data_IF_872132274149
#
_entry.id   IF_872132274149
#
_cell.length_a   1.000
_cell.length_b   1.000
_cell.length_c   1.000
_cell.angle_alpha   90.00
_cell.angle_beta   90.00
_cell.angle_gamma   90.00
#
_symmetry.space_group_name_H-M   'P 1'
#
loop_
_entity.id
_entity.type
_entity.pdbx_description
1 polymer ?
#
# COMPACT_ATOMS: atom_id res chain seq x y z
N UNK A 1 12.30 -9.38 -11.88
CA UNK A 1 13.92 -9.95 -11.82
C UNK A 1 13.46 -11.26 -10.97
N UNK A 2 13.97 -12.86 -10.53
CA UNK A 2 13.41 -13.71 -9.44
C UNK A 2 14.28 -12.76 -8.47
N UNK A 3 13.37 -12.66 -7.45
CA UNK A 3 13.65 -12.65 -5.98
C UNK A 3 13.98 -13.65 -5.05
N UNK A 4 13.47 -14.69 -5.19
CA UNK A 4 14.00 -15.89 -4.88
C UNK A 4 15.57 -16.63 -4.61
N UNK A 5 16.18 -16.89 -3.63
CA UNK A 5 17.18 -17.59 -3.26
C UNK A 5 17.64 -18.57 -4.15
N UNK A 6 18.60 -18.73 -5.08
CA UNK A 6 19.47 -20.47 -5.35
C UNK A 6 19.90 -20.78 -4.03
N UNK A 7 19.91 -22.28 -4.27
CA UNK A 7 20.86 -23.37 -3.40
C UNK A 7 22.24 -22.39 -3.09
N UNK A 8 22.40 -21.94 -4.02
CA UNK A 8 24.57 -21.93 -4.20
C UNK A 8 24.28 -20.08 -3.32
N UNK A 9 23.51 -19.71 -3.45
CA UNK A 9 23.24 -17.82 -2.64
C UNK A 9 22.76 -18.16 -1.21
N UNK A 10 21.86 -19.38 -1.14
CA UNK A 10 21.55 -19.83 0.61
C UNK A 10 22.88 -20.30 1.35
N UNK A 11 24.14 -21.12 0.65
CA UNK A 11 25.01 -21.47 0.63
C UNK A 11 26.26 -20.50 1.03
N UNK A 12 26.04 -19.72 0.08
CA UNK A 12 27.13 -18.67 0.74
C UNK A 12 26.61 -17.82 1.64
N UNK A 13 25.36 -17.16 1.83
CA UNK A 13 24.71 -16.15 2.89
C UNK A 13 25.22 -17.60 4.53
N UNK A 14 25.37 -18.47 4.56
CA UNK A 14 25.36 -19.36 5.57
C UNK A 14 26.76 -19.37 6.04
N UNK A 15 28.16 -19.41 4.96
CA UNK A 15 29.20 -19.55 5.05
C UNK A 15 29.50 -18.46 5.53
N UNK A 16 29.01 -16.78 4.73
CA UNK A 16 29.11 -15.53 5.73
C UNK A 16 29.01 -15.37 6.70
N UNK A 17 27.95 -16.01 7.42
CA UNK A 17 27.29 -16.05 8.95
C UNK A 17 28.05 -16.62 9.59
N UNK A 18 28.60 -17.93 9.06
CA UNK A 18 29.71 -18.78 9.83
C UNK A 18 31.04 -17.70 10.20
N UNK A 19 31.47 -17.31 9.18
CA UNK A 19 32.98 -16.36 9.27
C UNK A 19 32.58 -14.75 9.52
N UNK A 20 31.22 -14.87 10.32
CA UNK A 20 30.81 -13.78 11.38
C UNK A 20 31.20 -12.21 10.08
N UNK A 21 30.54 -12.20 8.60
CA UNK A 21 30.60 -11.17 7.68
C UNK A 21 29.25 -10.54 8.32
N UNK A 22 29.61 -8.84 8.09
CA UNK A 22 28.30 -7.70 8.28
C UNK A 22 28.48 -7.00 6.94
N UNK A 23 27.30 -6.78 7.04
CA UNK A 23 27.12 -5.55 5.37
C UNK A 23 26.12 -6.84 4.34
N UNK A 24 26.01 -5.94 3.42
CA UNK A 24 25.14 -6.46 2.29
C UNK A 24 25.99 -7.72 2.00
N UNK A 25 25.17 -8.52 1.36
CA UNK A 25 25.67 -9.65 0.54
C UNK A 25 25.04 -9.76 -0.96
N UNK A 26 26.09 -9.47 -2.09
CA UNK A 26 25.09 -9.67 -3.36
C UNK A 26 25.30 -11.29 -4.03
N UNK A 27 24.76 -11.50 -4.67
CA UNK A 27 25.35 -11.92 -6.10
C UNK A 27 26.26 -12.03 -6.70
N UNK A 28 27.20 -13.22 -7.50
CA UNK A 28 28.18 -13.03 -8.14
C UNK A 28 28.49 -12.02 -9.04
N UNK A 29 27.44 -11.88 -9.80
CA UNK A 29 27.17 -10.75 -10.92
C UNK A 29 26.87 -9.39 -10.32
N UNK A 30 26.73 -9.55 -9.40
CA UNK A 30 26.12 -8.08 -8.40
C UNK A 30 24.92 -7.44 -8.85
N UNK A 31 24.08 -8.45 -9.34
CA UNK A 31 22.84 -7.63 -10.20
C UNK A 31 21.62 -8.04 -8.78
N UNK A 32 21.73 -8.80 -7.68
CA UNK A 32 20.95 -8.86 -6.75
C UNK A 32 22.27 -8.59 -5.05
N UNK A 33 20.55 -7.98 -4.26
CA UNK A 33 21.05 -8.24 -3.23
C UNK A 33 20.20 -8.98 -2.53
N UNK A 34 21.43 -10.00 -1.77
CA UNK A 34 20.69 -11.29 -1.52
C UNK A 34 20.52 -11.67 0.19
N UNK A 35 21.24 -10.85 1.00
CA UNK A 35 20.91 -10.55 2.39
C UNK A 35 22.05 -9.21 3.18
N UNK A 36 21.27 -8.84 3.73
CA UNK A 36 22.18 -7.66 5.15
C UNK A 36 22.63 -8.40 6.39
N UNK A 37 23.49 -8.45 6.81
CA UNK A 37 24.14 -9.67 7.61
C UNK A 37 24.74 -8.15 9.03
N UNK A 38 24.51 -8.51 9.90
CA UNK A 38 24.62 -7.40 10.81
C UNK A 38 23.01 -6.61 11.38
N UNK A 39 23.60 -5.24 11.71
CA UNK A 39 22.09 -4.11 12.04
C UNK A 39 22.21 -3.29 11.79
N UNK A 40 22.78 -2.60 11.03
CA UNK A 40 23.21 -1.47 9.98
C UNK A 40 21.79 -0.51 10.57
N UNK A 41 22.36 1.04 10.93
CA UNK A 41 21.61 1.36 11.05
C UNK A 41 20.91 2.35 9.74
N UNK A 42 21.87 2.46 8.55
CA UNK A 42 21.32 2.57 7.15
C UNK A 42 22.46 1.93 6.41
N UNK A 43 21.26 2.05 4.98
CA UNK A 43 21.61 1.17 4.03
C UNK A 43 21.85 1.82 2.84
N UNK A 44 23.21 1.71 1.97
CA UNK A 44 23.31 2.22 0.74
C UNK A 44 23.32 1.00 -0.41
N UNK A 45 22.56 0.76 -1.22
CA UNK A 45 22.86 -0.36 -2.22
C UNK A 45 23.57 0.41 -3.32
N UNK A 46 24.30 -0.44 -3.60
CA UNK A 46 25.34 -0.01 -4.67
C UNK A 46 24.71 -0.14 -6.04
N UNK A 47 25.16 1.35 -6.72
CA UNK A 47 24.62 0.86 -8.51
C UNK A 47 25.09 0.10 -9.34
N UNK A 48 23.89 -0.75 -10.10
CA UNK A 48 23.92 -1.28 -10.87
C UNK A 48 23.20 -2.87 -10.39
N UNK A 49 22.81 -3.09 -9.11
CA UNK A 49 21.64 -3.49 -8.70
C UNK A 49 20.42 -3.46 -8.81
N UNK A 50 20.02 -4.50 -9.27
CA UNK A 50 18.25 -4.34 -9.97
C UNK A 50 17.03 -4.94 -8.96
N UNK A 51 17.87 -5.58 -8.14
CA UNK A 51 16.46 -6.33 -6.92
C UNK A 51 16.96 -6.60 -5.90
N UNK A 52 16.06 -6.69 -5.18
CA UNK A 52 16.30 -7.12 -3.56
C UNK A 52 15.87 -8.38 -3.22
N UNK A 53 16.19 -9.12 -2.99
CA UNK A 53 15.72 -10.67 -2.88
C UNK A 53 14.56 -10.89 -2.13
N UNK A 54 13.82 -11.86 -2.07
CA UNK A 54 13.54 -12.36 -0.92
C UNK A 54 13.89 -11.88 0.82
N UNK A 55 12.88 -11.36 1.44
CA UNK A 55 13.75 -11.47 3.30
C UNK A 55 15.08 -10.88 3.40
N UNK A 56 15.81 -10.45 2.20
CA UNK A 56 17.04 -9.49 2.28
C UNK A 56 17.38 -8.67 3.30
N UNK A 57 16.92 -7.52 3.98
CA UNK A 57 16.96 -7.14 5.28
C UNK A 57 15.68 -7.34 6.06
N UNK A 58 14.72 -8.64 6.04
CA UNK A 58 14.09 -8.83 7.43
C UNK A 58 14.28 -8.84 8.80
N UNK A 59 13.94 -8.43 9.39
CA UNK A 59 14.24 -8.10 11.06
C UNK A 59 15.65 -7.47 11.29
N UNK A 60 15.95 -6.21 10.51
CA UNK A 60 16.90 -5.19 10.88
C UNK A 60 16.35 -4.22 11.74
N UNK A 61 15.73 -4.26 12.58
CA UNK A 61 15.24 -3.52 14.17
C UNK A 61 16.26 -2.19 14.20
N UNK A 62 17.30 -2.24 14.12
CA UNK A 62 18.35 -1.08 13.75
C UNK A 62 18.16 0.24 12.65
N UNK A 63 17.54 -0.98 11.45
CA UNK A 63 17.64 0.03 10.54
C UNK A 63 17.16 1.37 10.27
N UNK A 64 16.98 2.41 9.95
CA UNK A 64 16.60 4.04 10.09
C UNK A 64 15.73 4.22 8.36
N UNK A 65 17.56 4.01 7.69
CA UNK A 65 17.71 4.85 6.57
C UNK A 65 17.79 3.84 5.41
N UNK A 66 17.15 3.90 4.07
CA UNK A 66 17.48 2.79 3.07
C UNK A 66 17.63 3.87 1.73
N UNK A 67 18.54 3.95 1.31
CA UNK A 67 18.84 4.67 -0.28
C UNK A 67 19.27 3.25 -1.27
N UNK A 68 17.98 3.35 -2.35
CA UNK A 68 18.15 2.36 -3.08
C UNK A 68 18.50 3.32 -4.71
N UNK A 69 19.09 2.87 -5.33
CA UNK A 69 19.77 3.42 -7.13
C UNK A 69 18.61 2.95 -7.32
N UNK A 70 18.47 3.93 -8.65
CA UNK A 70 17.36 3.62 -9.58
C UNK A 70 17.31 2.65 -10.83
N UNK A 71 18.62 1.78 -10.54
CA UNK A 71 18.50 0.60 -11.28
C UNK A 71 17.76 -0.26 -10.52
N UNK A 72 17.48 -0.48 -9.08
CA UNK A 72 16.92 -1.27 -8.58
C UNK A 72 15.22 -1.02 -9.30
N UNK A 73 14.38 -2.06 -9.66
CA UNK A 73 12.94 -2.28 -10.03
C UNK A 73 12.17 -3.31 -9.13
N UNK A 74 12.91 -4.64 -8.55
CA UNK A 74 12.20 -5.63 -8.07
C UNK A 74 12.88 -5.02 -6.16
N UNK A 75 11.72 -5.30 -5.77
CA UNK A 75 12.04 -5.93 -4.11
C UNK A 75 10.90 -6.98 -3.80
N UNK A 76 11.63 -8.14 -3.16
CA UNK A 76 11.54 -9.39 -2.96
C UNK A 76 10.27 -9.47 -1.73
N UNK A 77 9.31 -10.29 -1.76
CA UNK A 77 8.68 -10.84 -0.60
C UNK A 77 9.34 -10.77 0.77
N UNK A 78 8.62 -9.56 1.54
CA UNK A 78 9.18 -9.48 2.79
C UNK A 78 10.70 -8.84 2.94
N UNK A 79 10.93 -8.05 1.72
CA UNK A 79 12.50 -7.33 1.73
C UNK A 79 12.94 -6.94 2.91
N UNK A 80 11.90 -5.70 3.51
CA UNK A 80 12.16 -5.10 4.04
C UNK A 80 11.48 -5.30 5.44
N UNK A 81 10.16 -6.52 5.85
CA UNK A 81 9.86 -6.36 6.69
C UNK A 81 10.10 -6.53 8.07
N UNK A 82 9.54 -6.40 9.03
CA UNK A 82 9.77 -5.79 10.73
C UNK A 82 10.69 -5.26 10.74
N UNK A 83 11.38 -4.51 9.88
CA UNK A 83 12.20 -3.12 10.07
C UNK A 83 11.56 -2.42 10.95
N UNK A 84 11.47 -2.15 12.05
CA UNK A 84 11.15 -1.48 12.73
C UNK A 84 11.22 -0.45 13.37
N UNK A 85 12.32 0.03 13.08
CA UNK A 85 12.91 1.31 12.78
C UNK A 85 13.02 1.99 11.72
N UNK A 86 12.55 1.57 10.60
CA UNK A 86 12.85 2.30 9.09
C UNK A 86 12.16 3.32 9.12
N UNK A 87 12.59 4.41 9.30
CA UNK A 87 11.76 5.79 9.32
C UNK A 87 11.51 6.17 7.51
N UNK A 88 12.43 6.11 6.79
CA UNK A 88 12.77 6.31 5.19
C UNK A 88 13.34 5.47 4.30
N UNK A 89 12.65 5.88 3.38
CA UNK A 89 13.21 4.75 1.92
C UNK A 89 13.28 5.60 0.82
N UNK A 90 14.09 5.62 0.29
CA UNK A 90 14.35 6.26 -1.24
C UNK A 90 14.75 5.20 -2.25
N UNK A 91 13.62 5.27 -3.29
CA UNK A 91 13.49 4.02 -4.02
C UNK A 91 12.61 4.41 -5.97
N UNK A 92 13.62 5.26 -6.52
CA UNK A 92 13.06 5.94 -7.88
C UNK A 92 12.78 5.09 -8.73
N UNK A 93 13.36 3.82 -8.97
CA UNK A 93 13.23 3.46 -9.78
C UNK A 93 12.36 1.65 -9.99
N UNK A 94 11.69 1.55 -8.84
CA UNK A 94 10.75 0.31 -8.58
C UNK A 94 9.76 0.35 -9.30
N UNK A 95 9.30 -0.61 -9.87
CA UNK A 95 8.14 -1.23 -10.53
C UNK A 95 7.81 -2.48 -9.99
N UNK A 96 8.20 -2.63 -8.94
CA UNK A 96 7.32 -4.26 -8.37
C UNK A 96 7.66 -4.32 -7.18
N UNK A 97 6.75 -3.95 -5.78
CA UNK A 97 6.91 -3.73 -4.42
C UNK A 97 6.32 -5.74 -4.41
N UNK A 98 7.26 -7.23 -3.84
CA UNK A 98 6.59 -7.84 -3.01
C UNK A 98 5.68 -7.28 -2.31
N UNK A 99 5.34 -9.27 -2.14
CA UNK A 99 4.34 -9.54 -0.51
C UNK A 99 5.13 -9.00 0.47
N UNK A 100 4.10 -8.25 1.65
CA UNK A 100 4.70 -7.95 2.57
C UNK A 100 6.11 -7.09 3.26
N UNK A 101 6.25 -6.58 1.97
CA UNK A 101 8.07 -6.02 1.97
C UNK A 101 8.21 -5.38 2.80
N UNK A 102 7.12 -3.94 3.33
CA UNK A 102 7.43 -3.45 4.33
C UNK A 102 6.25 -3.41 5.56
N UNK A 103 5.84 -4.68 5.70
CA UNK A 103 5.06 -5.11 6.57
C UNK A 103 5.56 -4.97 8.02
N UNK A 104 5.16 -4.82 9.09
CA UNK A 104 5.74 -4.19 10.37
C UNK A 104 6.58 -3.42 10.18
N UNK A 105 7.13 -2.45 9.58
CA UNK A 105 7.91 -1.18 9.50
C UNK A 105 7.03 -0.54 10.30
N UNK A 106 6.91 0.01 11.43
CA UNK A 106 6.30 0.38 12.29
C UNK A 106 6.28 2.19 12.13
N UNK A 107 7.25 2.65 12.37
CA UNK A 107 8.15 3.85 12.02
C UNK A 107 7.78 4.20 10.92
N UNK A 108 7.70 3.89 9.92
CA UNK A 108 8.38 3.89 8.25
C UNK A 108 7.06 5.10 7.97
N UNK A 109 7.90 6.26 7.69
CA UNK A 109 6.98 8.03 7.69
C UNK A 109 7.66 8.32 6.35
N UNK A 110 8.41 8.25 6.03
CA UNK A 110 9.04 9.06 4.83
C UNK A 110 8.94 8.10 3.24
N UNK A 111 8.28 7.52 2.43
CA UNK A 111 8.31 6.83 1.53
C UNK A 111 7.37 7.46 0.60
N UNK A 112 7.86 7.62 -1.19
CA UNK A 112 7.19 8.03 -2.38
C UNK A 112 7.32 6.56 -3.25
N UNK A 113 6.31 6.38 -3.40
CA UNK A 113 5.91 5.31 -4.50
C UNK A 113 6.08 5.78 -6.12
N UNK A 114 6.89 5.39 -6.82
CA UNK A 114 7.12 6.18 -8.20
C UNK A 114 5.92 5.74 -9.12
N UNK A 115 5.94 7.11 -10.03
CA UNK A 115 4.69 6.44 -11.10
C UNK A 115 5.20 5.25 -12.34
N UNK A 116 6.02 4.50 -12.02
CA UNK A 116 6.18 2.93 -12.79
C UNK A 116 5.49 2.14 -11.67
N UNK A 117 5.09 2.39 -10.90
CA UNK A 117 4.55 1.38 -9.56
C UNK A 117 3.04 1.04 -10.45
N UNK A 118 2.85 -0.84 -10.84
CA UNK A 118 1.86 -0.81 -11.84
C UNK A 118 0.67 -1.30 -10.02
N UNK A 119 1.46 -2.08 -9.16
CA UNK A 119 0.72 -2.96 -8.35
C UNK A 119 1.42 -2.79 -6.70
N UNK A 120 0.64 -2.77 -5.74
CA UNK A 120 1.01 -2.81 -4.78
C UNK A 120 -0.06 -4.17 -4.17
N UNK A 121 1.14 -5.41 -3.84
CA UNK A 121 0.71 -6.61 -3.57
C UNK A 121 0.61 -6.68 -2.29
N UNK A 122 -0.31 -7.96 -1.67
CA UNK A 122 -0.77 -8.33 -0.56
C UNK A 122 0.34 -7.79 0.53
N UNK A 123 -0.21 -6.96 1.78
CA UNK A 123 0.05 -6.86 2.71
C UNK A 123 1.34 -5.99 2.53
N UNK A 124 1.76 -5.58 1.58
CA UNK A 124 2.96 -4.76 1.67
C UNK A 124 3.47 -3.61 2.41
N UNK A 125 2.38 -2.54 2.53
CA UNK A 125 2.61 -1.96 3.84
C UNK A 125 1.57 -2.15 5.15
N UNK A 126 1.28 -3.34 5.68
CA UNK A 126 0.69 -3.81 6.45
C UNK A 126 1.53 -3.20 8.09
N UNK A 127 0.71 -2.93 9.37
CA UNK A 127 1.01 -2.30 10.31
C UNK A 127 2.07 -1.48 10.13
N UNK A 128 2.27 -0.55 9.02
CA UNK A 128 3.07 1.01 8.91
C UNK A 128 2.37 1.87 9.95
N UNK A 129 2.58 1.79 11.34
CA UNK A 129 1.86 3.10 11.44
C UNK A 129 1.81 3.87 12.01
N UNK A 130 2.98 4.71 11.89
CA UNK A 130 3.90 5.69 11.56
C UNK A 130 3.64 6.45 9.81
N UNK A 131 3.15 5.67 9.16
CA UNK A 131 2.58 5.62 7.81
C UNK A 131 1.64 6.76 7.50
N UNK A 132 1.36 8.30 7.81
CA UNK A 132 -0.11 9.08 7.95
C UNK A 132 -0.20 9.12 6.48
N UNK A 133 0.72 9.34 5.17
CA UNK A 133 0.16 10.09 3.97
C UNK A 133 1.00 8.84 2.95
N UNK A 134 0.45 8.48 2.09
CA UNK A 134 0.67 8.09 0.85
C UNK A 134 0.47 8.70 -0.29
N UNK A 135 1.17 8.83 -1.60
CA UNK A 135 1.07 9.08 -2.52
C UNK A 135 0.57 7.79 -3.57
N UNK A 136 -0.63 7.96 -4.27
CA UNK A 136 -1.19 6.37 -5.12
C UNK A 136 -0.82 7.11 -6.12
N UNK A 137 0.44 6.59 -6.96
CA UNK A 137 0.55 6.55 -8.73
C UNK A 137 -0.77 6.50 -9.65
N UNK A 138 -0.79 7.79 -10.83
CA UNK A 138 -2.32 7.61 -11.51
C UNK A 138 -2.26 6.59 -12.36
N UNK A 139 -1.29 5.89 -12.20
CA UNK A 139 -1.62 4.43 -13.43
C UNK A 139 -1.70 3.39 -12.63
N UNK A 140 -1.76 3.63 -10.95
CA UNK A 140 -1.60 2.25 -10.23
C UNK A 140 -2.66 1.27 -10.70
N UNK A 141 -2.57 0.21 -10.80
CA UNK A 141 -3.61 -0.86 -11.19
C UNK A 141 -4.49 -1.71 -10.28
N UNK A 142 -3.62 -2.29 -9.03
CA UNK A 142 -4.01 -2.60 -8.21
C UNK A 142 -3.12 -2.48 -6.24
N UNK A 143 -4.51 -2.24 -5.77
CA UNK A 143 -4.12 -2.46 -3.99
C UNK A 143 -4.82 -3.34 -3.65
N UNK A 144 -3.62 -4.74 -3.55
CA UNK A 144 -4.39 -6.11 -3.61
C UNK A 144 -4.43 -6.52 -1.84
N UNK A 145 -4.45 -7.12 -1.04
CA UNK A 145 -5.37 -7.85 -0.22
C UNK A 145 -4.52 -7.09 1.04
N UNK A 146 -4.90 -6.50 2.44
CA UNK A 146 -4.62 -5.95 3.29
C UNK A 146 -3.28 -5.52 2.73
N UNK A 147 -3.43 -4.52 1.68
CA UNK A 147 -2.06 -3.56 1.23
C UNK A 147 -1.53 -3.12 2.66
N UNK A 148 -2.39 -2.30 2.85
CA UNK A 148 -2.77 -1.15 3.97
C UNK A 148 -2.86 -1.42 5.41
N UNK A 149 -3.43 -2.27 5.74
CA UNK A 149 -3.85 -3.00 6.66
C UNK A 149 -3.21 -2.45 7.64
N UNK A 150 -4.16 -2.15 9.15
CA UNK A 150 -3.46 -1.32 10.50
C UNK A 150 -2.25 -0.36 9.93
N UNK A 151 -2.66 0.32 8.65
CA UNK A 151 -1.59 1.39 8.52
C UNK A 151 -2.24 2.76 9.30
N UNK A 152 -0.96 3.70 9.59
CA UNK A 152 -1.33 4.97 10.32
C UNK A 152 -2.35 6.12 9.20
N UNK A 153 -2.44 5.84 8.23
CA UNK A 153 -3.24 6.86 7.58
C UNK A 153 -4.43 7.62 7.91
N UNK A 154 -3.97 9.01 8.04
CA UNK A 154 -4.86 9.76 8.03
C UNK A 154 -5.96 9.97 7.37
N UNK A 155 -5.53 10.41 5.89
CA UNK A 155 -6.37 10.66 4.93
C UNK A 155 -5.90 9.26 3.16
N UNK A 156 -6.84 9.47 2.69
CA UNK A 156 -6.72 8.58 1.46
C UNK A 156 -7.39 9.42 0.13
N UNK A 157 -6.31 9.85 -0.56
CA UNK A 157 -7.00 10.16 -1.93
C UNK A 157 -6.29 9.61 -2.98
N UNK A 158 -7.23 8.96 -3.63
CA UNK A 158 -6.66 7.67 -5.19
C UNK A 158 -7.30 8.56 -6.26
N UNK A 159 -6.62 9.14 -7.06
CA UNK A 159 -6.95 9.34 -8.07
C UNK A 159 -6.20 8.86 -9.63
N UNK A 160 -7.29 8.09 -10.10
CA UNK A 160 -6.29 6.96 -11.41
C UNK A 160 -6.85 8.00 -12.70
N UNK A 161 -6.08 7.90 -13.57
CA UNK A 161 -5.68 8.63 -14.79
C UNK A 161 -7.02 7.76 -15.91
N UNK A 162 -8.15 8.74 -16.70
CA UNK A 162 -9.10 7.88 -17.51
C UNK A 162 -8.37 6.93 -18.36
N UNK A 163 -7.25 6.77 -18.92
CA UNK A 163 -7.26 5.20 -19.46
C UNK A 163 -6.77 4.18 -18.73
N UNK A 164 -7.01 4.04 -16.94
CA UNK A 164 -6.79 3.19 -16.59
C UNK A 164 -7.62 3.03 -15.46
N UNK A 165 -7.64 1.92 -14.51
CA UNK A 165 -8.68 1.45 -13.54
C UNK A 165 -7.72 1.01 -12.49
N UNK A 166 -8.00 1.18 -11.68
CA UNK A 166 -7.58 0.80 -9.96
C UNK A 166 -8.54 -0.26 -9.17
N UNK A 167 -8.11 -1.50 -9.27
CA UNK A 167 -9.02 -2.62 -8.58
C UNK A 167 -8.22 -2.66 -6.58
N UNK A 168 -9.25 -2.20 -6.15
CA UNK A 168 -9.01 -2.72 -4.26
C UNK A 168 -9.49 -3.82 -4.10
N UNK A 169 -8.57 -4.84 -3.52
CA UNK A 169 -8.67 -5.81 -2.85
C UNK A 169 -9.27 -5.91 -0.76
N UNK A 170 -9.94 -7.27 -1.11
CA UNK A 170 -10.00 -7.37 0.44
C UNK A 170 -9.28 -6.90 1.48
N UNK A 171 -10.12 -6.08 2.58
CA UNK A 171 -9.08 -5.66 3.32
C UNK A 171 -8.12 -4.68 3.37
N UNK A 172 -7.97 -3.92 1.98
CA UNK A 172 -7.26 -3.74 1.89
C UNK A 172 -6.31 -2.02 2.35
N UNK A 173 -7.73 -1.92 3.42
CA UNK A 173 -7.35 -0.21 4.43
C UNK A 173 -8.05 -0.51 5.43
N UNK A 174 -8.55 -1.76 5.98
CA UNK A 174 -9.08 -2.11 7.13
C UNK A 174 -8.50 -1.78 8.26
N UNK A 175 -8.54 -1.35 9.73
CA UNK A 175 -8.34 -1.57 10.85
C UNK A 175 -6.87 0.32 10.48
N UNK A 176 -7.42 0.64 9.62
CA UNK A 176 -6.54 1.97 9.85
C UNK A 176 -7.48 2.65 10.87
N UNK A 177 -7.28 2.97 11.67
CA UNK A 177 -7.67 3.62 13.16
C UNK A 177 -7.59 5.06 12.80
N UNK A 178 -6.74 5.57 11.96
CA UNK A 178 -6.61 7.12 11.87
C UNK A 178 -7.33 7.42 10.92
N UNK A 179 -7.87 6.87 9.96
CA UNK A 179 -8.21 7.08 8.43
C UNK A 179 -9.63 8.00 8.84
N UNK A 180 -9.81 9.35 8.04
CA UNK A 180 -10.39 10.40 8.72
C UNK A 180 -11.41 10.51 7.61
N UNK A 181 -10.52 10.60 6.24
CA UNK A 181 -11.19 10.69 5.06
C UNK A 181 -10.69 10.30 4.00
N UNK A 182 -11.48 9.74 2.74
CA UNK A 182 -11.15 8.60 1.92
C UNK A 182 -12.20 9.23 0.49
N UNK A 183 -11.51 9.63 -0.41
CA UNK A 183 -11.50 9.99 -2.05
C UNK A 183 -11.35 9.01 -3.01
N UNK A 184 -12.25 8.36 -3.25
CA UNK A 184 -12.03 7.73 -4.75
C UNK A 184 -12.28 8.14 -5.76
N UNK A 185 -11.74 8.52 -7.32
CA UNK A 185 -12.25 9.02 -8.25
C UNK A 185 -13.13 7.56 -9.06
N UNK A 186 -13.91 8.39 -10.43
CA UNK A 186 -14.46 7.70 -10.94
C UNK A 186 -14.09 6.18 -11.74
N UNK A 187 -12.74 6.10 -12.08
CA UNK A 187 -11.47 5.41 -12.47
C UNK A 187 -11.15 3.78 -10.58
N UNK A 188 -11.62 4.52 -10.26
CA UNK A 188 -11.41 3.28 -8.82
C UNK A 188 -12.45 2.11 -8.53
N UNK A 189 -12.31 0.81 -8.34
CA UNK A 189 -13.14 -0.01 -8.07
C UNK A 189 -12.81 -0.99 -7.05
N UNK A 190 -13.69 -1.28 -6.20
CA UNK A 190 -13.79 -1.97 -5.27
C UNK A 190 -13.61 -3.25 -5.32
N UNK A 191 -13.33 -4.65 -5.14
CA UNK A 191 -13.61 -5.88 -5.89
C UNK A 191 -14.35 -6.11 -5.09
N UNK A 192 -13.56 -6.38 -3.38
CA UNK A 192 -14.00 -7.72 -2.70
C UNK A 192 -14.62 -6.66 -1.44
N UNK A 193 -14.72 -7.27 -0.46
CA UNK A 193 -15.66 -6.86 1.23
C UNK A 193 -14.34 -6.85 2.05
N UNK A 194 -14.76 -5.49 2.70
CA UNK A 194 -14.18 -5.33 4.38
C UNK A 194 -12.87 -4.46 3.50
N UNK A 195 -13.09 -3.38 2.51
CA UNK A 195 -12.25 -2.71 2.27
C UNK A 195 -11.52 -2.23 3.26
N UNK A 196 -12.42 -0.91 3.60
CA UNK A 196 -11.95 0.21 5.22
C UNK A 196 -12.89 -0.40 6.55
N UNK A 197 -13.06 -1.94 6.56
CA UNK A 197 -13.37 -2.68 7.82
C UNK A 197 -12.69 -1.81 9.42
N UNK A 198 -12.99 -1.51 10.26
CA UNK A 198 -12.52 -1.28 11.07
C UNK A 198 -12.59 0.41 10.95
N UNK A 199 -12.71 1.33 10.27
CA UNK A 199 -12.01 2.59 10.14
C UNK A 199 -12.73 3.40 11.13
N UNK A 200 -11.74 3.18 12.44
CA UNK A 200 -12.45 3.73 14.19
C UNK A 200 -12.76 5.25 13.81
N UNK A 201 -12.05 6.06 12.63
CA UNK A 201 -12.08 7.61 12.80
C UNK A 201 -12.37 8.34 11.55
N UNK A 202 -12.96 7.21 10.45
CA UNK A 202 -13.72 7.54 9.48
C UNK A 202 -14.85 8.30 9.57
N UNK A 203 -14.95 9.36 8.91
CA UNK A 203 -16.03 10.29 8.88
C UNK A 203 -16.68 10.89 7.47
N UNK A 204 -15.80 10.22 6.69
CA UNK A 204 -16.09 10.79 5.36
C UNK A 204 -15.74 10.40 4.14
N UNK A 205 -16.60 9.51 3.30
CA UNK A 205 -16.13 8.70 2.17
C UNK A 205 -17.01 9.06 1.16
N UNK A 206 -15.73 9.75 -0.19
CA UNK A 206 -16.54 10.33 -1.44
C UNK A 206 -15.87 8.95 -2.30
N UNK A 207 -17.06 8.86 -3.70
CA UNK A 207 -16.99 7.74 -4.42
C UNK A 207 -17.52 8.47 -5.79
N UNK A 208 -16.71 8.82 -7.08
CA UNK A 208 -16.92 9.48 -7.90
C UNK A 208 -17.98 8.07 -9.02
N UNK A 209 -17.15 6.71 -8.32
CA UNK A 209 -17.53 5.74 -9.20
C UNK A 209 -19.00 5.63 -9.40
N UNK A 210 -20.22 5.52 -10.00
CA UNK A 210 -21.45 4.90 -9.18
C UNK A 210 -21.79 3.55 -9.18
N UNK A 211 -20.59 2.60 -10.14
CA UNK A 211 -20.95 1.00 -9.99
C UNK A 211 -19.76 0.71 -8.97
N UNK A 212 -19.69 1.01 -7.91
CA UNK A 212 -18.97 0.24 -6.63
C UNK A 212 -19.66 -1.34 -6.37
N UNK A 213 -19.33 -2.23 -7.61
CA UNK A 213 -19.82 -3.66 -7.16
C UNK A 213 -18.80 -4.10 -6.83
N UNK A 214 -19.15 -4.73 -5.84
CA UNK A 214 -19.11 -5.85 -5.27
C UNK A 214 -19.33 -6.92 -6.24
N UNK A 215 -19.09 -8.02 -6.62
CA UNK A 215 -20.11 -8.91 -7.45
C UNK A 215 -21.66 -9.21 -8.01
N UNK A 216 -22.37 -7.80 -7.13
CA UNK A 216 -23.40 -7.78 -7.07
C UNK A 216 -24.39 -6.44 -7.35
N UNK A 217 -23.39 -5.66 -7.69
CA UNK A 217 -24.05 -4.21 -8.23
C UNK A 217 -24.33 -3.31 -6.96
N UNK A 218 -24.16 -3.61 -5.86
CA UNK A 218 -24.64 -3.11 -4.60
C UNK A 218 -23.09 -2.72 -3.40
N UNK A 219 -23.46 -1.21 -3.13
CA UNK A 219 -22.56 -1.00 -1.86
C UNK A 219 -22.81 -1.90 -0.86
N UNK A 220 -21.69 -2.89 -0.10
CA UNK A 220 -21.51 -3.65 -0.03
C UNK A 220 -21.34 -3.17 1.78
N UNK A 221 -22.35 -2.84 2.85
CA UNK A 221 -22.41 -2.73 4.18
C UNK A 221 -21.12 -3.18 4.71
N UNK A 222 -20.93 -4.66 4.53
CA UNK A 222 -19.60 -4.78 4.88
C UNK A 222 -17.89 -4.40 4.48
N UNK A 223 -18.12 -3.45 3.42
CA UNK A 223 -17.00 -2.65 3.12
C UNK A 223 -16.82 -1.25 4.39
N UNK A 224 -17.25 -1.33 4.96
CA UNK A 224 -17.93 -0.08 6.41
C UNK A 224 -17.80 -0.33 7.19
N UNK A 225 -17.94 -1.90 7.71
CA UNK A 225 -18.10 -2.45 8.67
C UNK A 225 -17.46 -2.16 10.28
N UNK A 226 -18.08 -1.13 10.81
CA UNK A 226 -17.09 -0.73 12.35
C UNK A 226 -16.46 0.08 11.81
N UNK A 227 -17.07 1.25 10.54
CA UNK A 227 -16.74 2.88 10.91
C UNK A 227 -17.97 3.14 11.76
N UNK A 228 -17.39 3.31 13.18
CA UNK A 228 -18.15 4.09 14.18
C UNK A 228 -18.53 5.34 14.15
N UNK A 229 -17.58 6.27 13.60
CA UNK A 229 -17.72 7.71 13.50
C UNK A 229 -17.94 8.01 11.88
N UNK A 230 -18.63 7.21 11.09
CA UNK A 230 -19.05 7.44 9.80
C UNK A 230 -19.83 8.71 9.82
N UNK A 231 -19.76 9.95 9.29
CA UNK A 231 -21.01 10.76 9.47
C UNK A 231 -21.53 10.60 8.21
N UNK A 232 -20.08 10.61 7.04
CA UNK A 232 -21.07 11.16 5.54
C UNK A 232 -20.33 10.22 4.19
N UNK A 233 -21.57 9.60 3.55
CA UNK A 233 -21.08 8.84 2.19
C UNK A 233 -21.52 9.81 1.24
N UNK A 234 -20.89 10.12 0.47
CA UNK A 234 -20.87 11.23 -0.86
C UNK A 234 -20.63 10.57 -1.87
N UNK A 235 -21.78 10.53 -3.08
CA UNK A 235 -22.13 9.38 -3.94
C UNK A 235 -22.51 10.77 -5.00
N UNK A 236 -22.28 9.77 -6.59
CA UNK A 236 -22.76 10.85 -7.90
C UNK A 236 -24.38 10.93 -8.26
N UNK A 237 -24.70 11.95 -8.03
CA UNK A 237 -26.20 12.54 -7.94
C UNK A 237 -26.87 11.93 -9.31
N UNK A 238 -26.95 11.08 -10.25
CA UNK A 238 -27.34 10.72 -11.32
C UNK A 238 -27.76 9.15 -11.58
N UNK A 239 -27.32 8.84 -10.87
CA UNK A 239 -27.06 6.49 -11.21
C UNK A 239 -28.27 5.93 -10.01
N UNK A 240 -28.77 6.49 -9.37
CA UNK A 240 -29.26 5.81 -8.20
C UNK A 240 -30.47 6.25 -7.56
N UNK A 241 -31.88 5.83 -7.82
CA UNK A 241 -32.79 6.47 -7.31
C UNK A 241 -33.28 5.26 -5.80
N UNK A 242 -32.53 4.06 -5.84
CA UNK A 242 -32.39 2.78 -5.17
C UNK A 242 -31.16 2.63 -4.48
N UNK A 243 -30.61 3.23 -3.11
CA UNK A 243 -29.19 2.71 -2.40
C UNK A 243 -30.30 2.16 -1.23
N UNK A 244 -30.28 0.83 -1.42
CA UNK A 244 -31.06 -0.10 -0.30
C UNK A 244 -30.31 0.61 1.30
N UNK A 245 -31.03 0.43 2.19
CA UNK A 245 -30.70 0.56 3.63
C UNK A 245 -29.60 0.27 3.77
N UNK A 246 -28.86 1.26 4.17
CA UNK A 246 -27.70 0.75 4.34
C UNK A 246 -27.37 0.78 6.11
N UNK A 247 -27.51 -0.46 6.38
CA UNK A 247 -27.36 -0.43 7.72
C UNK A 247 -25.87 -0.91 8.45
N UNK A 248 -25.26 0.66 8.27
CA UNK A 248 -23.70 0.37 8.65
C UNK A 248 -24.16 -0.27 10.30
N UNK A 249 -24.03 -1.58 10.51
CA UNK A 249 -23.91 -1.80 12.58
C UNK A 249 -22.87 -1.01 13.11
N UNK A 250 -23.44 -0.11 13.64
CA UNK A 250 -22.96 0.88 14.96
C UNK A 250 -23.39 2.50 14.83
N UNK A 251 -24.03 2.95 13.61
CA UNK A 251 -24.17 4.43 13.37
C UNK A 251 -25.80 4.47 12.32
N UNK A 252 -26.87 4.33 13.10
CA UNK A 252 -27.68 5.07 12.23
C UNK A 252 -28.06 6.13 11.40
N UNK A 253 -26.72 6.79 12.03
CA UNK A 253 -27.04 8.19 11.25
C UNK A 253 -26.02 8.60 10.47
N UNK A 254 -25.37 7.94 9.71
CA UNK A 254 -24.52 8.65 8.62
C UNK A 254 -25.43 9.07 7.06
N UNK A 255 -25.17 9.85 6.59
CA UNK A 255 -26.41 10.79 6.05
C UNK A 255 -25.70 10.56 4.48
N UNK A 256 -26.13 10.19 3.59
CA UNK A 256 -25.78 9.67 2.02
C UNK A 256 -25.87 11.50 1.88
N UNK A 257 -25.24 11.85 1.21
CA UNK A 257 -25.15 13.09 0.01
C UNK A 257 -24.69 12.49 -1.52
N UNK A 258 -25.51 13.41 -2.29
CA UNK A 258 -25.68 13.15 -3.68
C UNK A 258 -24.97 14.35 -4.29
N UNK A 259 -23.60 14.14 -4.81
CA UNK A 259 -22.40 15.42 -5.51
C UNK A 259 -22.85 15.05 -7.14
N UNK A 260 -23.19 16.15 -8.03
CA UNK A 260 -23.15 16.01 -9.24
C UNK A 260 -21.37 16.68 -9.51
N UNK A 261 -20.84 15.52 -9.96
CA UNK A 261 -19.01 15.76 -10.68
C UNK A 261 -18.96 16.16 -11.78
N UNK A 262 -20.12 16.40 -12.41
CA UNK A 262 -20.12 16.57 -14.00
C UNK A 262 -20.10 18.27 -13.97
N UNK A 263 -20.54 18.92 -12.68
CA UNK A 263 -20.33 20.43 -13.05
C UNK A 263 -18.82 20.78 -12.19
N UNK A 264 -17.85 19.72 -11.91
CA UNK A 264 -16.51 20.70 -11.76
C UNK A 264 -15.39 19.84 -12.65
N UNK A 265 -15.74 19.44 -13.71
CA UNK A 265 -14.96 19.40 -15.00
C UNK A 265 -15.06 21.02 -16.32
N UNK A 266 -16.08 21.78 -15.22
CA UNK A 266 -15.14 23.43 -16.54
C UNK A 266 -13.94 23.41 -16.16
N UNK A 267 -13.17 23.85 -17.14
CA UNK A 267 -11.79 24.57 -17.39
C UNK A 267 -12.28 25.93 -16.62
N UNK A 268 -11.40 26.25 -15.74
CA UNK A 268 -10.99 27.89 -15.47
C UNK A 268 -10.00 27.88 -17.08
N UNK A 269 -11.85 28.91 -17.36
CA UNK A 269 -10.90 30.06 -18.14
C UNK A 269 -9.82 30.80 -18.02
#
# INVERSE_FOLDING_TARGET
MDTRLTKEEQAMIKEAKRNKVSGPIYSEDGLRLLKVLGNPEYLEVKDGVKAICDEACQGLDNLHDVVLPASVIDLGTRAFASCIKLFKITMPGIEFIGIECFAHCENLKEIALPETLDKIWKGAFASCKALEQINIPSHLKIIDKSAFRNSGLKSLNIVISDDCKCWIYDRAFAYCKHLESVYLNKNVKIQERMAFAGCTSLTTIEFENPSLTCCAGEINATMLIGCISLEKIIVPKNKYNHYPDFNIQGDESAQFETRDFNSLITPKE
#
